data_IF_567983928291
#
_entry.id   IF_567983928291
#
_cell.length_a   1.000
_cell.length_b   1.000
_cell.length_c   1.000
_cell.angle_alpha   90.00
_cell.angle_beta   90.00
_cell.angle_gamma   90.00
#
_symmetry.space_group_name_H-M   'P 1'
#
loop_
_entity.id
_entity.type
_entity.pdbx_description
1 polymer ?
#
# COMPACT_ATOMS: atom_id res chain seq x y z
N UNK A 1 -20.06 -14.79 -7.37
CA UNK A 1 -18.76 -15.75 -8.15
C UNK A 1 -18.26 -15.10 -6.75
N UNK A 2 -17.79 -16.31 -6.31
CA UNK A 2 -16.61 -16.88 -4.89
C UNK A 2 -15.12 -16.54 -5.40
N UNK A 3 -14.04 -16.06 -4.79
CA UNK A 3 -12.86 -16.52 -5.44
C UNK A 3 -12.30 -17.56 -4.64
N UNK A 4 -11.88 -18.31 -6.17
CA UNK A 4 -10.99 -20.00 -6.03
C UNK A 4 -9.81 -19.15 -5.21
N UNK A 5 -9.46 -20.09 -3.63
CA UNK A 5 -8.53 -19.85 -2.92
C UNK A 5 -8.53 -21.60 -2.63
N UNK A 6 -7.15 -21.94 -3.55
CA UNK A 6 -6.46 -23.28 -3.17
C UNK A 6 -5.70 -23.72 -2.20
N UNK A 7 -5.31 -24.57 -2.09
CA UNK A 7 -4.20 -24.80 -0.52
C UNK A 7 -2.56 -24.57 -1.06
N UNK A 8 -2.59 -23.97 -2.64
CA UNK A 8 -1.25 -23.69 -2.93
C UNK A 8 -1.61 -22.16 -2.72
N UNK A 9 -2.40 -21.13 -2.89
CA UNK A 9 -2.43 -19.79 -2.85
C UNK A 9 -2.59 -19.68 -1.07
N UNK A 10 -3.17 -20.26 -0.57
CA UNK A 10 -3.24 -20.34 1.15
C UNK A 10 -1.79 -20.10 1.35
N UNK A 11 -0.65 -21.54 1.15
CA UNK A 11 0.23 -21.40 2.04
C UNK A 11 1.33 -20.69 1.30
N UNK A 12 1.33 -20.08 -0.23
CA UNK A 12 1.67 -18.97 -0.32
C UNK A 12 1.50 -17.85 -0.04
N UNK A 13 0.35 -17.79 0.80
CA UNK A 13 0.28 -16.34 1.42
C UNK A 13 0.56 -16.14 2.48
N UNK A 14 0.45 -17.51 3.38
CA UNK A 14 1.08 -17.66 4.61
C UNK A 14 2.73 -17.24 4.84
N UNK A 15 3.56 -18.02 3.80
CA UNK A 15 4.51 -17.85 3.83
C UNK A 15 5.24 -16.28 3.61
N UNK A 16 4.39 -15.66 2.86
CA UNK A 16 5.07 -14.20 2.63
C UNK A 16 4.38 -13.43 4.47
N UNK A 17 3.58 -14.02 5.10
CA UNK A 17 3.28 -13.44 6.23
C UNK A 17 4.36 -13.70 7.31
N UNK A 18 4.64 -15.27 7.47
CA UNK A 18 5.56 -15.83 8.60
C UNK A 18 6.98 -15.14 8.40
N UNK A 19 7.45 -14.76 6.94
CA UNK A 19 8.70 -13.85 6.04
C UNK A 19 8.71 -12.68 6.44
N UNK A 20 7.64 -11.72 6.56
CA UNK A 20 7.09 -10.72 7.47
C UNK A 20 7.57 -10.81 8.82
N UNK A 21 7.06 -11.61 9.42
CA UNK A 21 7.01 -11.80 10.74
C UNK A 21 8.36 -12.24 11.22
N UNK A 22 9.42 -12.67 10.37
CA UNK A 22 10.43 -13.04 10.54
C UNK A 22 11.38 -12.37 10.59
N UNK A 23 11.89 -11.50 9.45
CA UNK A 23 11.92 -9.84 9.24
C UNK A 23 11.47 -8.75 10.38
N UNK A 24 10.75 -8.79 10.55
CA UNK A 24 10.32 -8.16 12.14
C UNK A 24 11.34 -8.47 13.22
N UNK A 25 10.89 -9.89 14.03
CA UNK A 25 11.82 -10.64 14.82
C UNK A 25 13.18 -10.59 14.76
N UNK A 26 13.69 -10.46 13.04
CA UNK A 26 15.27 -10.02 13.25
C UNK A 26 15.58 -8.67 13.10
N UNK A 27 15.00 -8.21 13.32
CA UNK A 27 15.01 -6.90 13.42
C UNK A 27 14.46 -6.39 14.89
N UNK A 28 14.23 -7.17 15.88
CA UNK A 28 14.30 -6.95 17.24
C UNK A 28 12.81 -5.91 17.48
N UNK A 29 12.22 -5.79 15.99
CA UNK A 29 10.56 -4.59 16.52
C UNK A 29 9.72 -5.53 17.11
N UNK A 30 9.41 -4.83 17.88
CA UNK A 30 7.91 -5.31 18.32
C UNK A 30 6.40 -4.93 17.52
N UNK A 31 5.61 -5.58 17.27
CA UNK A 31 4.69 -5.20 16.71
C UNK A 31 4.11 -4.06 16.96
N UNK A 32 4.16 -3.26 17.96
CA UNK A 32 3.47 -1.78 18.49
C UNK A 32 4.71 -1.07 17.47
N UNK A 33 5.92 -1.35 17.82
CA UNK A 33 6.91 -0.44 17.19
C UNK A 33 6.82 -0.68 15.34
N UNK A 34 6.41 -1.34 15.02
CA UNK A 34 6.52 -1.64 13.12
C UNK A 34 5.20 -0.88 13.31
N UNK A 35 4.04 -0.68 14.06
CA UNK A 35 2.57 -0.12 13.82
C UNK A 35 3.05 1.22 13.78
N UNK A 36 3.89 2.03 14.39
CA UNK A 36 3.97 3.45 14.41
C UNK A 36 4.51 3.96 12.92
N UNK A 37 5.06 2.78 11.81
CA UNK A 37 5.61 3.15 10.68
C UNK A 37 4.18 2.78 10.07
N UNK A 38 2.95 2.15 10.01
CA UNK A 38 1.93 1.76 9.30
C UNK A 38 0.91 3.03 9.82
N UNK A 39 -0.11 3.20 9.18
CA UNK A 39 -0.92 3.82 9.48
C UNK A 39 -2.32 3.27 10.30
N UNK A 40 -1.76 2.44 10.84
CA UNK A 40 -2.55 1.32 11.57
C UNK A 40 -2.49 1.41 13.15
N UNK A 41 -2.95 0.81 14.05
CA UNK A 41 -2.86 0.39 15.74
C UNK A 41 -1.80 -1.09 15.27
N UNK A 42 -1.31 -1.14 16.83
CA UNK A 42 -0.34 -2.34 17.09
C UNK A 42 -1.06 -3.39 16.71
N UNK A 43 -2.75 -3.50 17.61
CA UNK A 43 -3.25 -4.46 17.23
C UNK A 43 -3.53 -5.46 15.49
N UNK A 44 -3.44 -4.55 15.03
CA UNK A 44 -3.90 -5.22 13.66
C UNK A 44 -2.55 -5.94 13.07
N UNK A 45 -1.43 -5.14 13.52
CA UNK A 45 -0.25 -6.50 13.23
C UNK A 45 -0.39 -7.53 14.06
N UNK A 46 -0.81 -7.71 14.87
CA UNK A 46 -0.57 -9.04 15.71
C UNK A 46 -2.19 -10.06 15.05
N UNK A 47 -3.03 -8.99 14.58
CA UNK A 47 -4.03 -10.20 14.11
C UNK A 47 -3.94 -10.22 12.06
N UNK A 48 -2.64 -9.50 11.70
CA UNK A 48 -2.40 -10.01 10.51
C UNK A 48 -0.93 -11.07 11.09
N UNK A 49 -0.84 -11.04 11.78
CA UNK A 49 0.39 -11.96 12.11
C UNK A 49 0.23 -13.77 12.47
N UNK A 50 -0.97 -13.50 13.01
CA UNK A 50 -2.03 -14.57 12.86
C UNK A 50 -2.76 -15.29 12.36
N UNK A 51 -3.07 -14.26 11.15
CA UNK A 51 -4.25 -14.63 10.40
C UNK A 51 -5.91 -14.53 10.66
N UNK A 52 -5.93 -13.96 11.79
CA UNK A 52 -7.02 -13.59 12.31
C UNK A 52 -7.55 -12.43 11.34
N UNK A 53 -7.51 -11.38 10.94
CA UNK A 53 -7.63 -10.94 9.89
C UNK A 53 -6.45 -10.58 8.41
N UNK A 54 -6.79 -10.32 7.35
CA UNK A 54 -6.00 -10.26 6.56
C UNK A 54 -5.72 -8.59 6.02
N UNK A 55 -4.38 -8.13 6.20
CA UNK A 55 -3.95 -6.83 5.73
C UNK A 55 -4.92 -6.32 4.55
N UNK A 56 -5.17 -5.21 3.88
CA UNK A 56 -5.29 -4.66 2.74
C UNK A 56 -4.13 -4.86 1.79
N UNK A 57 -3.96 -5.06 0.74
CA UNK A 57 -2.65 -4.38 -0.34
C UNK A 57 -1.87 -3.82 0.25
N UNK A 58 -2.46 -2.43 0.56
CA UNK A 58 -1.95 -1.32 0.60
C UNK A 58 -0.95 -1.53 2.07
N UNK A 59 -1.45 -2.07 2.87
CA UNK A 59 -0.94 -2.41 4.09
C UNK A 59 -0.09 -3.26 4.08
N UNK A 60 0.33 -4.67 3.36
CA UNK A 60 0.77 -5.60 3.21
C UNK A 60 2.06 -4.85 2.26
N UNK A 61 1.88 -3.77 1.44
CA UNK A 61 3.18 -2.88 0.57
C UNK A 61 3.99 -2.40 1.75
N UNK A 62 3.10 -1.83 2.69
CA UNK A 62 3.87 -0.70 3.85
C UNK A 62 4.52 -1.84 4.24
N UNK A 63 3.89 -2.80 5.00
CA UNK A 63 4.31 -3.31 6.22
C UNK A 63 5.96 -4.20 5.76
N UNK A 64 5.61 -4.28 4.51
CA UNK A 64 7.09 -5.09 3.70
C UNK A 64 8.24 -3.95 3.76
N UNK A 65 7.86 -2.96 2.96
CA UNK A 65 8.92 -1.64 3.02
C UNK A 65 9.30 -0.95 4.24
N UNK A 66 8.37 -1.17 5.53
CA UNK A 66 8.62 -0.75 6.77
C UNK A 66 10.11 -1.65 7.08
N UNK A 67 10.26 -2.99 6.94
CA UNK A 67 11.25 -4.12 7.28
C UNK A 67 12.12 -4.22 6.23
N UNK A 68 12.37 -3.19 5.21
CA UNK A 68 13.49 -2.56 3.90
C UNK A 68 13.31 -3.94 2.90
N UNK A 69 11.73 -4.43 3.05
CA UNK A 69 11.31 -5.59 2.12
C UNK A 69 10.28 -5.32 1.16
N UNK A 70 10.36 -5.72 -0.16
CA UNK A 70 9.08 -5.30 -0.92
C UNK A 70 8.75 -6.42 -1.96
N UNK A 71 7.03 -6.45 -1.86
CA UNK A 71 6.63 -7.06 -2.84
C UNK A 71 6.93 -7.47 -4.21
N UNK A 72 7.02 -8.16 -5.01
CA UNK A 72 7.58 -8.74 -6.19
C UNK A 72 6.44 -9.91 -6.70
N UNK A 73 6.63 -9.74 -8.37
CA UNK A 73 5.86 -11.03 -9.30
C UNK A 73 7.54 -12.07 -9.40
N UNK A 74 7.05 -12.70 -9.30
CA UNK A 74 8.55 -13.72 -9.43
C UNK A 74 7.92 -14.80 -10.62
N UNK A 75 8.67 -15.21 -11.64
CA UNK A 75 8.42 -16.26 -12.71
C UNK A 75 8.81 -17.64 -11.71
N UNK A 76 8.34 -18.59 -13.02
CA UNK A 76 8.85 -19.80 -12.81
C UNK A 76 10.08 -20.36 -12.66
N UNK A 77 11.01 -19.62 -13.20
CA UNK A 77 12.21 -19.82 -13.32
C UNK A 77 12.84 -18.68 -12.69
N UNK A 78 11.96 -18.30 -11.06
CA UNK A 78 12.80 -17.23 -10.11
C UNK A 78 13.17 -15.83 -10.23
N UNK A 79 13.24 -15.75 -11.86
CA UNK A 79 13.37 -14.05 -12.08
C UNK A 79 12.12 -12.97 -12.30
N UNK A 80 11.82 -12.37 -11.63
CA UNK A 80 11.60 -10.91 -11.15
C UNK A 80 11.01 -10.69 -12.20
N UNK A 81 9.70 -10.48 -12.52
CA UNK A 81 9.17 -9.98 -13.82
C UNK A 81 8.56 -7.99 -13.44
N UNK A 82 9.66 -7.52 -13.57
CA UNK A 82 9.29 -5.84 -13.65
C UNK A 82 8.69 -5.87 -14.90
N UNK A 83 7.79 -4.65 -15.11
CA UNK A 83 7.04 -4.58 -15.98
C UNK A 83 8.32 -3.01 -16.53
N UNK A 84 8.24 -2.55 -17.24
CA UNK A 84 8.65 -1.12 -17.81
C UNK A 84 7.79 0.07 -17.06
N UNK A 85 7.94 -0.61 -15.53
CA UNK A 85 7.29 0.74 -14.64
C UNK A 85 8.11 1.87 -13.95
N UNK A 86 8.06 2.56 -14.15
CA UNK A 86 8.99 3.87 -13.78
C UNK A 86 7.80 5.12 -12.86
N UNK A 87 7.61 4.85 -12.23
CA UNK A 87 7.37 5.92 -10.83
C UNK A 87 7.21 7.43 -11.73
N UNK A 88 5.43 7.64 -11.86
CA UNK A 88 5.82 9.13 -12.76
C UNK A 88 6.37 10.28 -12.02
N UNK A 89 6.44 11.22 -12.59
CA UNK A 89 6.31 12.59 -11.99
C UNK A 89 4.73 12.95 -11.03
N UNK A 90 5.17 12.88 -9.46
CA UNK A 90 3.76 13.68 -8.83
C UNK A 90 3.12 12.10 -8.61
N UNK A 91 3.39 11.43 -8.62
CA UNK A 91 2.96 10.13 -8.66
C UNK A 91 3.07 8.96 -6.97
N UNK A 92 2.33 9.32 -6.13
CA UNK A 92 2.33 8.89 -4.97
C UNK A 92 3.01 7.53 -4.84
N UNK A 93 3.67 7.40 -4.38
CA UNK A 93 4.85 5.92 -3.81
C UNK A 93 3.70 4.76 -4.04
N UNK A 94 2.88 4.77 -3.26
CA UNK A 94 1.62 3.72 -2.55
C UNK A 94 0.99 3.30 -4.34
N UNK A 95 0.61 3.87 -4.75
CA UNK A 95 0.06 3.95 -6.04
C UNK A 95 0.77 3.39 -7.25
N UNK A 96 2.15 3.74 -7.29
CA UNK A 96 3.27 3.09 -8.49
C UNK A 96 3.79 1.94 -7.58
N UNK A 97 3.58 1.46 -6.20
CA UNK A 97 3.99 0.38 -5.88
C UNK A 97 2.39 -0.81 -6.62
N UNK A 98 1.52 -0.43 -6.16
CA UNK A 98 0.50 -1.31 -6.37
C UNK A 98 0.31 -1.36 -8.21
N UNK A 99 0.86 -0.63 -8.68
CA UNK A 99 0.99 -0.82 -10.44
C UNK A 99 2.16 -1.48 -10.76
N UNK A 100 3.22 -1.38 -10.18
CA UNK A 100 4.26 -2.61 -10.63
C UNK A 100 3.86 -3.66 -10.23
N UNK A 101 3.19 -4.48 -9.09
CA UNK A 101 2.33 -5.69 -9.17
C UNK A 101 1.54 -5.83 -10.30
N UNK A 102 0.62 -5.26 -10.61
CA UNK A 102 -0.62 -5.29 -11.54
C UNK A 102 -0.08 -5.72 -12.81
N UNK A 103 1.14 -4.57 -13.36
CA UNK A 103 1.28 -4.58 -14.72
C UNK A 103 1.60 -5.53 -15.25
N UNK A 104 2.82 -6.35 -14.48
CA UNK A 104 3.31 -8.08 -14.69
C UNK A 104 2.68 -8.71 -15.10
N UNK A 105 1.21 -8.83 -14.40
CA UNK A 105 -0.02 -9.86 -14.60
C UNK A 105 -0.70 -9.82 -15.85
N UNK A 106 -0.98 -8.68 -15.94
CA UNK A 106 -1.54 -7.79 -17.39
C UNK A 106 -0.99 -8.22 -18.59
N UNK A 107 0.18 -7.78 -18.47
CA UNK A 107 0.98 -8.12 -19.77
C UNK A 107 0.91 -9.61 -19.74
N UNK A 108 1.37 -10.45 -18.62
CA UNK A 108 1.29 -11.91 -19.05
C UNK A 108 0.23 -12.53 -19.12
N UNK A 109 -1.55 -11.85 -19.47
CA UNK A 109 -2.48 -12.20 -19.10
C UNK A 109 -2.44 -11.47 -20.88
N UNK A 110 -2.28 -10.98 -21.46
CA UNK A 110 -2.38 -10.31 -23.14
C UNK A 110 -1.22 -11.39 -23.72
N UNK A 111 -0.38 -11.38 -22.94
CA UNK A 111 0.97 -12.51 -23.91
C UNK A 111 0.11 -13.78 -24.19
N UNK A 112 -0.27 -14.13 -23.22
CA UNK A 112 -1.42 -15.42 -23.20
C UNK A 112 -2.18 -15.52 -24.45
N UNK A 113 -2.63 -14.33 -24.83
CA UNK A 113 -3.87 -13.59 -25.21
C UNK A 113 -5.30 -14.03 -24.95
N UNK A 114 -5.23 -14.10 -23.96
CA UNK A 114 -6.46 -14.12 -22.72
C UNK A 114 -7.25 -13.54 -22.35
N UNK A 115 -8.47 -13.10 -22.63
CA UNK A 115 -9.48 -12.46 -22.62
C UNK A 115 -9.99 -12.04 -20.96
N UNK A 116 -10.30 -10.80 -20.52
CA UNK A 116 -10.50 -10.90 -18.86
C UNK A 116 -11.52 -12.06 -18.46
N UNK A 117 -12.27 -11.93 -19.33
CA UNK A 117 -13.06 -12.75 -18.52
C UNK A 117 -12.80 -14.38 -18.44
N UNK A 118 -11.85 -14.86 -19.30
CA UNK A 118 -11.52 -16.10 -18.60
C UNK A 118 -10.96 -16.13 -17.74
N UNK A 119 -9.85 -14.89 -17.44
CA UNK A 119 -8.93 -14.85 -16.63
C UNK A 119 -9.78 -14.47 -14.84
N UNK A 120 -11.21 -14.13 -15.33
CA UNK A 120 -12.20 -13.72 -13.95
C UNK A 120 -12.73 -15.30 -13.61
N UNK A 121 -13.02 -16.26 -14.23
CA UNK A 121 -13.49 -17.71 -14.52
C UNK A 121 -12.46 -18.29 -13.73
N UNK A 122 -11.13 -18.31 -14.45
CA UNK A 122 -9.69 -18.86 -13.32
C UNK A 122 -9.42 -18.30 -12.49
N UNK A 123 -9.92 -17.19 -11.84
CA UNK A 123 -9.45 -16.94 -10.10
C UNK A 123 -11.03 -16.89 -9.60
N UNK A 124 -11.90 -16.87 -9.88
CA UNK A 124 -13.35 -17.24 -9.48
C UNK A 124 -14.10 -15.52 -8.91
N UNK A 125 -13.31 -14.81 -9.82
CA UNK A 125 -14.40 -13.09 -9.74
C UNK A 125 -15.05 -12.54 -10.97
N UNK A 126 -15.04 -11.76 -11.10
CA UNK A 126 -16.12 -11.35 -11.75
C UNK A 126 -15.09 -10.27 -12.84
N UNK A 127 -15.41 -10.31 -14.53
CA UNK A 127 -14.49 -10.00 -15.55
C UNK A 127 -14.25 -8.46 -14.95
N UNK A 128 -15.32 -8.05 -14.21
CA UNK A 128 -14.65 -6.18 -13.96
C UNK A 128 -14.24 -6.17 -13.41
N UNK A 129 -13.78 -7.13 -12.27
CA UNK A 129 -13.13 -7.26 -11.07
C UNK A 129 -11.77 -7.35 -11.61
N UNK A 130 -11.63 -8.27 -12.48
CA UNK A 130 -9.81 -8.39 -13.05
C UNK A 130 -9.77 -6.89 -13.87
N UNK A 131 -10.02 -6.24 -14.56
CA UNK A 131 -10.12 -5.09 -15.22
C UNK A 131 -9.86 -3.44 -14.36
N UNK A 132 -10.71 -3.77 -13.55
CA UNK A 132 -10.67 -2.90 -11.55
C UNK A 132 -8.62 -3.04 -11.58
N UNK A 133 -8.65 -4.17 -11.37
CA UNK A 133 -7.31 -4.25 -10.47
C UNK A 133 -6.47 -4.24 -11.70
N UNK A 134 -6.50 -4.72 -13.03
CA UNK A 134 -5.18 -4.25 -14.41
C UNK A 134 -5.36 -2.81 -14.43
N UNK A 135 -6.21 -1.65 -14.01
CA UNK A 135 -6.45 -0.29 -13.81
C UNK A 135 -5.97 0.06 -12.55
N UNK A 136 -5.92 -0.48 -11.18
CA UNK A 136 -5.28 0.20 -10.48
C UNK A 136 -6.59 0.53 -9.74
N UNK A 137 -7.84 0.61 -10.38
CA UNK A 137 -8.40 1.40 -9.71
C UNK A 137 -9.38 0.79 -7.77
N UNK A 138 -9.40 -0.76 -7.99
CA UNK A 138 -9.58 -1.12 -6.61
C UNK A 138 -8.02 -2.36 -6.71
N UNK A 139 -7.59 -2.06 -5.60
CA UNK A 139 -6.44 -3.05 -5.46
C UNK A 139 -7.56 -4.52 -4.88
N UNK A 140 -6.84 -5.77 -5.27
CA UNK A 140 -7.50 -6.86 -4.80
C UNK A 140 -6.84 -7.11 -3.19
N UNK A 141 -7.73 -7.81 -2.45
CA UNK A 141 -6.78 -8.53 -1.50
C UNK A 141 -5.92 -9.24 -1.72
N UNK A 142 -4.60 -9.60 -0.75
CA UNK A 142 -3.42 -10.08 -0.69
C UNK A 142 -3.67 -11.53 -1.50
N UNK A 143 -4.47 -12.31 -0.66
CA UNK A 143 -4.94 -13.80 -0.91
C UNK A 143 -5.43 -13.57 -2.48
N UNK A 144 -6.28 -12.54 -2.65
CA UNK A 144 -6.77 -12.75 -4.24
C UNK A 144 -5.74 -12.55 -5.53
N UNK A 145 -4.88 -11.67 -4.82
CA UNK A 145 -4.06 -11.10 -5.62
C UNK A 145 -2.64 -12.44 -5.96
N UNK A 146 -2.23 -13.41 -5.05
CA UNK A 146 -1.72 -14.54 -4.40
C UNK A 146 -2.74 -15.06 -6.00
N UNK A 147 -3.36 -15.79 -5.89
CA UNK A 147 -4.33 -16.46 -6.47
C UNK A 147 -4.08 -15.94 -8.23
N UNK A 148 -4.41 -14.90 -8.16
CA UNK A 148 -4.15 -14.19 -9.61
C UNK A 148 -2.88 -14.02 -10.41
N UNK A 149 -1.90 -13.64 -9.42
CA UNK A 149 0.18 -14.59 -10.31
C UNK A 149 -0.49 -15.76 -10.22
N UNK A 150 -0.49 -16.62 -9.68
CA UNK A 150 -0.45 -18.21 -9.74
C UNK A 150 -1.54 -18.90 -10.84
N UNK A 151 -2.67 -18.10 -11.31
CA UNK A 151 -2.82 -18.38 -12.69
C UNK A 151 -2.75 -17.96 -14.13
N UNK A 152 -1.55 -17.43 -13.97
CA UNK A 152 -0.43 -16.60 -14.76
C UNK A 152 0.90 -17.08 -15.01
N UNK A 153 0.70 -18.44 -13.97
CA UNK A 153 2.25 -19.04 -13.81
C UNK A 153 3.15 -18.35 -12.89
N UNK A 154 2.86 -17.40 -12.28
CA UNK A 154 3.78 -16.51 -11.46
C UNK A 154 3.68 -16.51 -9.77
N UNK A 155 4.41 -16.21 -9.52
CA UNK A 155 3.84 -16.27 -7.27
C UNK A 155 4.27 -14.56 -7.39
N UNK A 156 3.51 -14.37 -6.22
CA UNK A 156 3.57 -12.80 -5.29
C UNK A 156 4.90 -13.19 -4.18
N UNK A 157 5.80 -12.85 -3.87
CA UNK A 157 6.87 -12.90 -2.67
C UNK A 157 7.48 -11.36 -2.44
N UNK A 158 8.19 -11.73 -1.23
CA UNK A 158 8.87 -10.40 -0.89
C UNK A 158 10.57 -10.78 -0.68
N UNK A 159 11.12 -9.65 -1.38
CA UNK A 159 12.71 -9.26 -1.26
C UNK A 159 13.23 -8.73 -0.24
N UNK A 160 14.34 -8.45 0.43
CA UNK A 160 15.29 -7.37 0.45
C UNK A 160 15.43 -6.35 -0.41
N UNK A 161 15.42 -5.20 0.00
CA UNK A 161 15.90 -4.05 -1.13
C UNK A 161 17.43 -3.59 -0.51
N UNK A 162 18.05 -3.40 -1.79
CA UNK A 162 19.34 -3.27 -1.69
C UNK A 162 20.09 -2.18 -0.65
N UNK A 163 19.22 -1.28 0.05
CA UNK A 163 19.76 -0.12 0.81
C UNK A 163 19.30 -1.02 2.75
N UNK A 164 18.60 -1.75 2.39
CA UNK A 164 17.77 -2.19 3.12
C UNK A 164 17.99 -3.07 4.70
N UNK A 165 18.60 -1.88 5.55
CA UNK A 165 17.97 -2.30 6.62
C UNK A 165 16.54 -2.00 6.88
N UNK A 166 16.01 -2.40 8.31
CA UNK A 166 14.37 -1.96 8.43
C UNK A 166 14.37 -0.59 8.51
N UNK A 167 13.39 0.42 8.00
CA UNK A 167 13.20 1.95 8.01
C UNK A 167 12.90 2.45 9.13
N UNK A 168 12.28 1.27 10.11
CA UNK A 168 11.98 2.04 11.30
C UNK A 168 13.03 1.66 12.11
N UNK A 169 14.20 2.48 13.06
CA UNK A 169 15.26 2.44 13.60
C UNK A 169 14.32 1.97 14.72
N UNK A 170 15.07 1.04 15.86
CA UNK A 170 14.66 1.23 17.53
C UNK A 170 14.16 2.85 18.06
N UNK A 171 13.03 2.63 18.42
CA UNK A 171 13.01 3.95 19.10
C UNK A 171 13.83 3.45 20.46
N UNK A 172 15.07 3.71 20.95
CA UNK A 172 15.32 3.48 21.91
C UNK A 172 14.32 4.06 23.25
N UNK A 173 13.90 2.24 23.82
CA UNK A 173 13.24 2.53 25.51
C UNK A 173 14.85 3.29 26.17
N UNK A 174 14.86 4.64 25.85
CA UNK A 174 15.80 5.54 26.18
C UNK A 174 14.82 5.99 28.22
N UNK A 175 15.73 5.44 28.96
CA UNK A 175 15.36 5.21 30.36
C UNK A 175 14.34 6.23 30.94
N UNK A 176 13.53 5.40 31.58
CA UNK A 176 12.91 6.25 32.46
C UNK A 176 13.81 6.58 33.94
N UNK A 177 14.56 7.36 33.60
CA UNK A 177 15.29 8.29 34.38
C UNK A 177 14.14 9.53 35.23
N UNK A 178 12.99 9.49 35.45
CA UNK A 178 13.10 10.40 36.18
C UNK A 178 13.89 11.80 36.86
N UNK A 179 13.45 12.51 36.40
CA UNK A 179 14.39 13.75 36.83
C UNK A 179 14.01 14.29 37.74
N UNK A 180 15.08 14.55 38.56
CA UNK A 180 14.95 14.87 39.91
C UNK A 180 14.33 15.37 40.42
N UNK A 181 13.57 15.46 41.80
CA UNK A 181 12.82 16.16 42.67
C UNK A 181 13.84 17.33 43.07
N UNK A 182 14.48 18.29 42.74
CA UNK A 182 14.95 19.52 43.53
C UNK A 182 14.92 20.87 42.23
N UNK A 183 14.68 21.36 43.33
CA UNK A 183 14.81 23.49 43.33
C UNK A 183 14.03 24.47 42.30
N UNK A 184 13.73 25.38 43.18
CA UNK A 184 12.82 26.26 42.45
C UNK A 184 11.61 26.45 42.28
N UNK A 185 10.45 26.53 43.01
CA UNK A 185 9.33 27.33 43.46
C UNK A 185 10.09 28.99 43.11
N UNK A 186 10.10 29.79 42.17
CA UNK A 186 10.65 30.96 42.12
C UNK A 186 9.76 32.12 40.82
N UNK A 187 8.68 32.43 40.98
CA UNK A 187 7.99 33.35 40.48
C UNK A 187 6.89 33.62 39.49
N UNK A 188 5.72 33.38 39.67
CA UNK A 188 4.41 33.61 38.73
C UNK A 188 4.92 35.03 38.29
N UNK A 189 4.40 35.06 36.93
CA UNK A 189 4.05 36.39 36.35
C UNK A 189 3.73 36.44 34.84
N UNK A 190 2.28 36.16 34.12
CA UNK A 190 2.01 36.41 32.95
C UNK A 190 0.76 37.83 33.83
N UNK A 191 0.52 38.32 32.71
CA UNK A 191 0.61 39.02 30.97
C UNK A 191 0.27 39.94 31.17
N UNK A 192 0.62 41.06 30.36
CA UNK A 192 0.32 42.61 29.82
C UNK A 192 0.29 42.81 28.15
N UNK A 193 -0.44 42.52 27.47
CA UNK A 193 -1.86 43.14 27.12
C UNK A 193 -1.29 43.91 25.28
N UNK A 194 -2.70 43.91 24.86
CA UNK A 194 -3.07 44.48 23.88
C UNK A 194 -2.56 45.31 22.30
N UNK A 195 -3.15 45.31 21.62
CA UNK A 195 -2.66 46.47 20.07
C UNK A 195 -2.89 45.55 18.91
N UNK A 196 -4.66 44.94 18.95
CA UNK A 196 -5.37 46.13 17.99
C UNK A 196 -4.50 46.69 17.02
N UNK A 197 -5.06 46.73 15.63
CA UNK A 197 -6.52 46.27 14.83
C UNK A 197 -5.96 46.22 13.44
N UNK A 198 -7.09 45.85 12.47
CA UNK A 198 -7.68 46.50 11.45
C UNK A 198 -6.84 46.27 10.22
N UNK A 199 -7.26 46.36 9.05
CA UNK A 199 -8.53 45.87 8.52
C UNK A 199 -8.50 45.41 6.79
N UNK A 200 -9.52 44.93 6.76
CA UNK A 200 -10.65 45.01 5.67
C UNK A 200 -10.11 44.96 3.91
N UNK A 201 -11.12 44.26 3.54
CA UNK A 201 -11.56 44.91 1.69
C UNK A 201 -10.94 43.48 0.75
N UNK A 202 -12.33 42.65 0.60
CA UNK A 202 -12.66 43.33 -0.64
C UNK A 202 -11.96 42.74 -1.89
N UNK A 203 -12.52 41.80 -2.73
CA UNK A 203 -13.95 41.30 -3.02
C UNK A 203 -13.86 40.53 -4.73
N UNK A 204 -15.36 39.97 -5.24
CA UNK A 204 -14.77 38.93 -6.06
C UNK A 204 -14.61 39.36 -7.78
N UNK A 205 -14.84 38.37 -8.49
CA UNK A 205 -14.65 38.27 -9.79
C UNK A 205 -15.16 37.15 -10.25
N UNK A 206 -16.25 36.62 -10.82
CA UNK A 206 -16.70 35.64 -11.75
C UNK A 206 -16.90 36.90 -12.78
N UNK A 207 -16.87 36.67 -14.04
CA UNK A 207 -17.95 36.42 -14.97
C UNK A 207 -18.10 35.35 -15.87
N UNK A 208 -19.48 34.88 -15.78
CA UNK A 208 -20.20 34.00 -16.77
C UNK A 208 -19.54 34.00 -18.32
N UNK A 209 -19.59 33.00 -19.02
CA UNK A 209 -19.64 33.52 -21.07
C UNK A 209 -20.01 31.87 -21.26
N UNK A 210 -21.45 31.50 -21.25
CA UNK A 210 -21.60 31.55 -22.83
C UNK A 210 -21.19 31.36 -24.26
N UNK A 211 -21.62 30.11 -24.82
CA UNK A 211 -22.96 30.15 -25.40
C UNK A 211 -22.57 28.72 -26.15
N UNK A 212 -24.12 27.76 -26.02
CA UNK A 212 -24.36 26.99 -27.39
C UNK A 212 -23.95 26.30 -28.44
N UNK A 213 -23.74 24.69 -28.65
CA UNK A 213 -24.85 23.89 -29.24
C UNK A 213 -24.75 23.84 -30.63
N UNK A 214 -25.21 22.65 -30.87
CA UNK A 214 -25.56 22.20 -32.21
C UNK A 214 -24.10 21.25 -33.08
N UNK A 215 -24.07 20.45 -34.23
CA UNK A 215 -25.43 19.93 -34.71
C UNK A 215 -24.04 18.84 -35.48
N UNK A 216 -24.54 17.22 -35.21
CA UNK A 216 -25.33 16.73 -36.36
C UNK A 216 -24.25 15.97 -37.87
N UNK A 217 -24.65 14.92 -38.19
CA UNK A 217 -24.39 14.85 -39.32
C UNK A 217 -22.99 13.39 -39.62
N UNK A 218 -24.02 12.29 -39.90
CA UNK A 218 -23.61 11.14 -41.01
C UNK A 218 -22.76 10.18 -41.22
N UNK A 219 -22.38 8.60 -40.88
CA UNK A 219 -23.07 7.76 -42.22
C UNK A 219 -22.50 8.32 -43.58
N UNK A 220 -20.77 7.77 -43.84
CA UNK A 220 -21.12 7.22 -44.80
C UNK A 220 -20.29 5.51 -44.74
#
# INVERSE_FOLDING_TARGET
MALHVDYAAQRAFSRIIAGLRSARLDAELSQNALATGLPVRGRAVSEWETGAIEPTLGHLIQWSWELGRRLVIVGRDGELRYGPVRQRPGELWEAFERRRLAVPLRNRRLALGMAQGELGELVGVSRDSIQRWELVRVPPRPIAHVVWAQKLGYSLDTRPVADGGPRLRRVGSAGLALPGLSGQIGQQGQPGLTGQAERSASGPGSPAGELRAAADGRRG
#
